data_IF_928206921709
#
_entry.id   IF_928206921709
#
_cell.length_a   1.000
_cell.length_b   1.000
_cell.length_c   1.000
_cell.angle_alpha   90.00
_cell.angle_beta   90.00
_cell.angle_gamma   90.00
#
_symmetry.space_group_name_H-M   'P 1'
#
loop_
_entity.id
_entity.type
_entity.pdbx_description
1 polymer ?
#
# COMPACT_ATOMS: atom_id res chain seq x y z
N UNK A 1 -20.13 10.74 7.69
CA UNK A 1 -19.86 9.84 8.67
C UNK A 1 -18.56 11.19 8.88
N UNK A 2 -18.62 11.21 10.41
CA UNK A 2 -17.27 11.80 11.09
C UNK A 2 -15.74 10.91 11.20
N UNK A 3 -14.63 11.51 10.84
CA UNK A 3 -13.31 10.47 10.51
C UNK A 3 -13.08 10.50 12.46
N UNK A 4 -12.65 9.46 12.57
CA UNK A 4 -12.06 9.33 13.77
C UNK A 4 -10.82 10.50 14.01
N UNK A 5 -10.94 10.88 14.99
CA UNK A 5 -9.56 12.32 15.77
C UNK A 5 -8.52 11.95 15.34
N UNK A 6 -7.67 10.93 15.40
CA UNK A 6 -6.23 10.83 14.55
C UNK A 6 -6.10 10.49 12.99
N UNK A 7 -7.37 10.38 12.32
CA UNK A 7 -7.42 10.69 10.81
C UNK A 7 -7.83 11.99 10.48
N UNK A 8 -8.53 12.64 11.09
CA UNK A 8 -8.80 14.18 10.98
C UNK A 8 -7.08 14.90 11.17
N UNK A 9 -6.44 14.80 12.20
CA UNK A 9 -5.26 15.22 12.41
C UNK A 9 -4.24 14.87 11.09
N UNK A 10 -4.72 13.25 11.06
CA UNK A 10 -3.18 13.67 9.72
C UNK A 10 -4.03 13.85 8.09
N UNK A 11 -5.33 14.15 8.09
CA UNK A 11 -5.78 15.20 6.99
C UNK A 11 -5.49 16.38 6.91
N UNK A 12 -5.79 16.91 7.84
CA UNK A 12 -6.02 18.19 8.25
C UNK A 12 -4.11 18.96 8.05
N UNK A 13 -3.20 17.52 8.10
CA UNK A 13 -1.70 17.96 8.16
C UNK A 13 -1.02 17.87 6.82
N UNK A 14 -1.64 16.68 6.28
CA UNK A 14 -1.71 16.59 4.92
C UNK A 14 -2.04 17.59 3.86
N UNK A 15 -2.97 17.61 3.99
CA UNK A 15 -3.74 19.06 3.30
C UNK A 15 -3.42 20.41 3.32
N UNK A 16 -2.67 20.69 4.08
CA UNK A 16 -1.76 21.76 4.57
C UNK A 16 -0.26 21.90 3.57
N UNK A 17 0.13 20.53 3.53
CA UNK A 17 1.55 20.18 3.31
C UNK A 17 1.53 19.26 1.82
N UNK A 18 0.70 18.90 1.34
CA UNK A 18 0.56 18.32 0.05
C UNK A 18 -0.38 18.58 -1.26
N UNK A 19 0.36 19.47 -2.39
CA UNK A 19 -0.52 20.12 -3.22
C UNK A 19 -1.56 18.96 -3.63
N UNK A 20 -1.26 17.28 -3.87
CA UNK A 20 -1.94 16.99 -4.75
C UNK A 20 -2.32 15.39 -3.62
N UNK A 21 -2.75 15.87 -2.35
CA UNK A 21 -3.13 14.93 -1.38
C UNK A 21 -5.20 14.78 -1.46
N UNK A 22 -5.07 13.35 -1.54
CA UNK A 22 -6.34 12.79 -1.39
C UNK A 22 -6.92 12.83 -0.65
N UNK A 23 -8.40 13.40 -0.56
CA UNK A 23 -8.83 13.20 0.48
C UNK A 23 -9.40 12.23 1.11
N UNK A 24 -9.64 11.78 2.45
CA UNK A 24 -10.07 10.42 2.78
C UNK A 24 -11.70 9.93 2.65
N UNK A 25 -12.20 10.35 1.46
CA UNK A 25 -13.46 10.02 1.05
C UNK A 25 -13.31 9.98 -0.46
N UNK A 26 -12.06 10.31 -1.54
CA UNK A 26 -11.95 9.70 -2.78
C UNK A 26 -11.39 8.33 -2.51
N UNK A 27 -10.61 7.57 -1.46
CA UNK A 27 -10.41 5.89 -1.52
C UNK A 27 -11.64 5.29 -0.61
N UNK A 28 -11.94 4.44 -1.53
CA UNK A 28 -13.37 3.58 -1.40
C UNK A 28 -12.94 2.83 -0.25
N UNK A 29 -13.72 2.25 0.95
CA UNK A 29 -13.92 1.65 2.03
C UNK A 29 -12.92 0.21 1.38
N UNK A 30 -12.77 -0.24 2.49
CA UNK A 30 -12.37 -1.98 1.88
C UNK A 30 -11.50 -2.38 0.85
N UNK A 31 -10.63 -1.36 -0.35
CA UNK A 31 -10.30 -1.76 -0.80
C UNK A 31 -8.64 -1.92 -0.73
N UNK A 32 -7.89 -3.22 -0.54
CA UNK A 32 -6.68 -3.27 -0.11
C UNK A 32 -6.09 -3.80 -1.71
N UNK A 33 -7.00 -4.13 -2.90
CA UNK A 33 -6.79 -4.74 -4.02
C UNK A 33 -6.69 -3.58 -4.82
N UNK A 34 -6.68 -2.43 -4.47
CA UNK A 34 -6.33 -0.98 -4.91
C UNK A 34 -5.06 -0.24 -4.34
N UNK A 35 -4.85 -1.09 -3.72
CA UNK A 35 -3.32 -0.22 -2.91
C UNK A 35 -1.78 -1.00 -2.96
N UNK A 36 -0.95 -0.63 -4.11
CA UNK A 36 0.12 -1.23 -4.67
C UNK A 36 1.42 -1.44 -3.30
N UNK A 37 0.86 -1.26 -1.91
CA UNK A 37 1.31 -1.38 -1.19
C UNK A 37 0.96 -2.58 -0.29
N UNK A 38 0.01 -2.97 -0.66
CA UNK A 38 -0.91 -4.31 0.13
C UNK A 38 -1.18 -5.26 -1.21
N UNK A 39 -1.04 -4.86 -2.16
CA UNK A 39 -1.44 -6.19 -3.46
C UNK A 39 -0.34 -6.69 -4.01
N UNK A 40 0.68 -5.91 -4.08
CA UNK A 40 2.21 -6.39 -4.41
C UNK A 40 3.30 -6.24 -3.15
N UNK A 41 3.68 -5.04 -2.90
CA UNK A 41 4.84 -4.63 -1.95
C UNK A 41 5.38 -5.79 -0.65
N UNK A 42 3.95 -5.81 0.20
CA UNK A 42 4.09 -6.65 1.34
C UNK A 42 4.05 -8.18 0.86
N UNK A 43 3.60 -8.67 0.15
CA UNK A 43 3.72 -10.22 -0.48
C UNK A 43 5.12 -10.25 -1.18
N UNK A 44 5.88 -9.30 -1.49
CA UNK A 44 7.15 -9.18 -2.31
C UNK A 44 8.08 -9.60 -0.19
N UNK A 45 7.83 -8.26 0.15
CA UNK A 45 9.00 -8.58 1.11
C UNK A 45 8.48 -9.95 2.07
N UNK A 46 7.14 -10.06 2.48
CA UNK A 46 6.81 -11.54 3.35
C UNK A 46 7.84 -12.88 2.12
N UNK A 47 7.44 -12.66 1.11
CA UNK A 47 8.15 -13.88 0.86
C UNK A 47 9.22 -13.99 0.89
N UNK A 48 10.33 -12.74 0.60
CA UNK A 48 11.69 -12.87 0.61
C UNK A 48 12.50 -13.12 1.92
N UNK A 49 11.60 -12.37 3.07
CA UNK A 49 12.46 -12.33 4.71
C UNK A 49 11.45 -13.44 5.34
N UNK A 50 10.40 -14.13 4.86
CA UNK A 50 10.42 -15.49 5.66
C UNK A 50 10.58 -16.84 4.94
N UNK A 51 11.76 -16.72 4.10
CA UNK A 51 12.06 -17.50 3.54
C UNK A 51 13.33 -18.21 4.27
N UNK A 52 13.58 -17.40 5.19
CA UNK A 52 14.21 -18.20 6.71
C UNK A 52 14.07 -17.95 7.90
N UNK A 53 13.72 -18.70 9.23
CA UNK A 53 13.60 -18.47 10.46
C UNK A 53 14.23 -17.04 10.98
N UNK A 54 14.12 -16.10 11.54
CA UNK A 54 14.57 -15.15 11.94
C UNK A 54 14.98 -15.46 14.03
N UNK A 55 15.86 -15.13 14.55
CA UNK A 55 16.01 -15.56 16.25
C UNK A 55 15.34 -14.39 16.94
N UNK A 56 14.97 -13.37 16.20
CA UNK A 56 14.95 -12.04 17.12
C UNK A 56 14.31 -11.42 15.74
N UNK A 57 13.85 -10.22 16.77
CA UNK A 57 12.76 -9.20 16.48
C UNK A 57 13.68 -8.44 15.36
N UNK A 58 14.84 -8.11 16.06
CA UNK A 58 16.20 -7.50 15.46
C UNK A 58 16.68 -7.88 14.26
N UNK A 59 16.95 -9.08 14.09
CA UNK A 59 17.06 -9.77 12.19
C UNK A 59 15.96 -9.84 11.86
N UNK A 60 14.63 -9.97 12.24
CA UNK A 60 13.41 -10.02 11.09
C UNK A 60 13.90 -8.55 10.38
N UNK A 61 13.99 -7.05 11.43
CA UNK A 61 13.97 -6.05 10.92
C UNK A 61 15.05 -5.76 10.02
N UNK A 62 16.10 -6.13 9.96
CA UNK A 62 17.12 -6.33 9.07
C UNK A 62 17.05 -7.00 8.02
N UNK A 63 16.22 -8.25 8.31
CA UNK A 63 15.89 -8.89 6.62
C UNK A 63 14.93 -8.36 5.94
N UNK A 64 13.72 -7.64 6.80
CA UNK A 64 12.88 -6.42 5.62
C UNK A 64 13.86 -5.34 5.17
N UNK A 65 14.37 -4.72 5.94
CA UNK A 65 15.40 -3.71 5.51
C UNK A 65 16.01 -3.68 4.48
N UNK A 66 16.92 -5.30 4.58
CA UNK A 66 17.22 -5.47 3.49
C UNK A 66 16.23 -5.92 2.07
N UNK A 67 15.49 -6.39 1.86
CA UNK A 67 14.68 -7.14 1.39
C UNK A 67 14.14 -5.83 0.38
N UNK A 68 13.88 -4.78 1.27
CA UNK A 68 13.51 -3.59 1.02
C UNK A 68 14.80 -2.69 0.26
N UNK A 69 15.48 -3.00 0.25
CA UNK A 69 16.66 -2.15 -0.31
C UNK A 69 16.93 -2.88 -1.77
N UNK A 70 16.52 -4.74 -1.63
CA UNK A 70 16.92 -5.46 -2.83
C UNK A 70 15.38 -5.04 -3.75
N UNK A 71 14.86 -4.34 -3.43
CA UNK A 71 13.63 -4.17 -4.52
C UNK A 71 14.04 -3.76 -5.79
N UNK A 72 13.77 -4.37 -6.81
CA UNK A 72 13.86 -4.21 -8.09
C UNK A 72 12.60 -2.52 -8.73
N UNK A 73 13.33 -1.49 -8.57
CA UNK A 73 12.62 -0.46 -9.64
C UNK A 73 11.61 -0.58 -10.32
N UNK A 74 12.28 -1.88 -11.40
CA UNK A 74 11.25 -2.07 -12.01
C UNK A 74 9.53 -3.10 -11.70
N UNK A 75 9.80 -3.40 -10.60
CA UNK A 75 9.18 -4.23 -9.93
C UNK A 75 7.83 -2.69 -9.23
N UNK A 76 8.48 -2.45 -8.73
CA UNK A 76 7.66 -0.96 -8.09
C UNK A 76 7.19 -0.15 -9.40
N UNK A 77 7.52 -0.07 -10.22
CA UNK A 77 7.05 0.89 -11.79
C UNK A 77 5.72 -0.18 -11.57
N UNK A 78 6.12 -1.15 -11.83
CA UNK A 78 4.52 -2.23 -12.68
C UNK A 78 3.72 -2.29 -11.68
N UNK A 79 4.42 -2.35 -10.19
CA UNK A 79 2.90 -2.29 -8.97
C UNK A 79 2.58 -0.98 -9.12
N UNK A 80 2.66 0.26 -9.48
CA UNK A 80 2.00 1.37 -9.46
C UNK A 80 1.19 1.48 -10.83
N UNK A 81 2.03 1.27 -12.03
CA UNK A 81 1.49 0.89 -13.50
C UNK A 81 0.04 0.05 -13.41
N UNK A 82 -0.08 -1.06 -12.56
CA UNK A 82 -1.38 -2.08 -12.53
C UNK A 82 -2.16 -1.18 -11.87
N UNK A 83 -2.23 -0.18 -10.98
CA UNK A 83 -2.68 0.38 -10.15
C UNK A 83 -4.08 0.34 -11.07
N UNK A 84 -4.04 1.60 -12.32
CA UNK A 84 -5.22 1.93 -13.25
C UNK A 84 -5.95 0.50 -13.82
N UNK A 85 -5.60 -0.75 -13.82
CA UNK A 85 -6.01 -1.68 -14.75
C UNK A 85 -6.28 -2.51 -13.47
N UNK A 86 -6.44 -2.11 -12.10
CA UNK A 86 -7.22 -2.69 -10.97
C UNK A 86 -8.18 -1.94 -10.95
N UNK A 87 -8.52 -0.32 -11.18
CA UNK A 87 -9.64 0.38 -10.56
C UNK A 87 -10.64 -0.13 -11.51
N UNK A 88 -9.81 -0.35 -13.01
CA UNK A 88 -10.82 -0.42 -14.10
C UNK A 88 -11.19 -2.04 -13.78
N UNK A 89 -11.13 -2.73 -13.33
CA UNK A 89 -11.22 -4.51 -12.94
C UNK A 89 -12.57 -4.76 -11.96
N UNK A 90 -12.04 -3.40 -10.66
CA UNK A 90 -12.92 -3.24 -9.56
C UNK A 90 -14.58 -2.43 -10.28
N UNK A 91 -14.25 -1.70 -11.29
CA UNK A 91 -15.51 -0.61 -11.94
C UNK A 91 -16.20 -1.46 -12.36
N UNK A 92 -15.80 -2.69 -13.37
CA UNK A 92 -16.76 -3.87 -13.93
C UNK A 92 -17.01 -4.56 -13.54
N UNK A 93 -16.46 -4.95 -12.41
CA UNK A 93 -17.37 -6.12 -11.22
C UNK A 93 -18.62 -5.40 -10.54
N UNK A 94 -18.22 -4.03 -10.11
CA UNK A 94 -19.22 -3.52 -9.49
C UNK A 94 -20.58 -3.35 -10.29
N UNK A 95 -20.89 -2.72 -11.33
CA UNK A 95 -21.42 -2.73 -12.63
C UNK A 95 -21.91 -4.18 -12.87
N UNK A 96 -21.68 -5.43 -13.01
CA UNK A 96 -22.22 -6.45 -13.03
C UNK A 96 -22.66 -7.07 -11.95
N UNK A 97 -23.38 -6.20 -10.57
CA UNK A 97 -23.97 -6.44 -9.45
C UNK A 97 -25.15 -5.55 -9.14
#
# INVERSE_FOLDING_TARGET
MELPPHIKVGQDFCSRNFADFWPANYWPPSSPDLNPLDFAVWGFLERETNSTPHPNVDSLKASITAAWANMSTDFIKKSCAAFCHRVDAVMKLKEAT
#
